data_IF_026442827213
#
_entry.id   IF_026442827213
#
_cell.length_a   1.000
_cell.length_b   1.000
_cell.length_c   1.000
_cell.angle_alpha   90.00
_cell.angle_beta   90.00
_cell.angle_gamma   90.00
#
_symmetry.space_group_name_H-M   'P 1'
#
loop_
_entity.id
_entity.type
_entity.pdbx_description
1 polymer ?
#
# COMPACT_ATOMS: atom_id res chain seq x y z
N UNK A 1 -63.02 4.87 2.25
CA UNK A 1 -62.63 5.66 2.66
C UNK A 1 -61.47 6.70 1.69
N UNK A 2 -61.77 7.70 0.86
CA UNK A 2 -61.41 8.96 0.31
C UNK A 2 -60.18 8.86 -0.47
N UNK A 3 -59.50 9.12 -1.38
CA UNK A 3 -60.38 9.36 -3.00
C UNK A 3 -59.83 9.91 -3.86
N UNK A 4 -59.39 8.84 -4.90
CA UNK A 4 -59.62 9.74 -6.76
C UNK A 4 -58.27 10.74 -7.24
N UNK A 5 -57.82 10.42 -8.24
CA UNK A 5 -58.04 10.40 -9.87
C UNK A 5 -57.54 9.73 -10.93
N UNK A 6 -57.87 8.74 -11.68
CA UNK A 6 -57.09 8.56 -12.38
C UNK A 6 -57.18 9.37 -14.03
N UNK A 7 -56.94 10.06 -14.89
CA UNK A 7 -57.03 10.55 -15.90
C UNK A 7 -56.23 10.22 -17.13
N UNK A 8 -56.04 9.24 -18.35
CA UNK A 8 -55.05 9.50 -19.41
C UNK A 8 -55.43 10.23 -20.30
N UNK A 9 -54.16 10.25 -21.09
CA UNK A 9 -54.00 10.86 -22.50
C UNK A 9 -53.12 10.41 -22.92
N UNK A 10 -52.96 9.15 -23.93
CA UNK A 10 -53.77 9.13 -25.02
C UNK A 10 -52.56 8.42 -26.30
N UNK A 11 -52.47 7.52 -26.47
CA UNK A 11 -52.16 7.05 -27.77
C UNK A 11 -52.78 7.04 -29.00
N UNK A 12 -52.37 8.15 -29.51
CA UNK A 12 -52.33 8.90 -30.50
C UNK A 12 -51.64 8.84 -31.62
N UNK A 13 -51.27 7.83 -32.04
CA UNK A 13 -50.71 7.70 -33.54
C UNK A 13 -50.92 8.69 -34.10
N UNK A 14 -50.21 9.53 -34.63
CA UNK A 14 -49.76 10.56 -36.05
C UNK A 14 -48.61 11.29 -35.75
N UNK A 15 -47.27 11.13 -36.35
CA UNK A 15 -46.42 12.15 -36.90
C UNK A 15 -45.50 12.27 -36.15
N UNK A 16 -44.40 12.18 -36.66
CA UNK A 16 -42.68 12.30 -37.04
C UNK A 16 -42.16 11.87 -35.47
N UNK A 17 -40.92 11.44 -36.70
CA UNK A 17 -39.93 10.38 -35.51
C UNK A 17 -39.66 10.72 -34.33
N UNK A 18 -39.41 9.76 -33.49
CA UNK A 18 -38.78 9.58 -31.90
C UNK A 18 -37.43 8.60 -32.73
N UNK A 19 -36.58 9.03 -33.10
CA UNK A 19 -35.74 8.42 -32.53
C UNK A 19 -35.34 8.73 -31.83
N UNK A 20 -35.09 7.28 -30.62
CA UNK A 20 -34.54 7.32 -29.20
C UNK A 20 -33.21 8.13 -29.68
N UNK A 21 -32.85 9.45 -28.86
CA UNK A 21 -31.45 9.63 -29.11
C UNK A 21 -30.72 8.85 -28.55
N UNK A 22 -29.85 7.86 -29.03
CA UNK A 22 -28.38 7.15 -28.57
C UNK A 22 -28.00 8.08 -27.66
N UNK A 23 -27.63 7.10 -26.30
CA UNK A 23 -27.72 7.18 -25.05
C UNK A 23 -26.07 8.50 -24.70
N UNK A 24 -25.61 9.45 -25.91
CA UNK A 24 -25.11 10.36 -25.34
C UNK A 24 -25.16 12.01 -25.05
N UNK A 25 -26.91 11.64 -25.80
CA UNK A 25 -27.09 13.21 -25.47
C UNK A 25 -28.13 13.78 -23.48
N UNK A 26 -28.10 12.20 -23.17
CA UNK A 26 -28.71 12.15 -21.71
C UNK A 26 -27.91 12.50 -20.95
N UNK A 27 -26.74 11.95 -21.44
CA UNK A 27 -25.40 11.79 -20.32
C UNK A 27 -24.84 13.69 -20.29
N UNK A 28 -24.55 14.43 -21.26
CA UNK A 28 -23.97 15.78 -21.09
C UNK A 28 -24.71 16.67 -20.51
N UNK A 29 -26.13 16.92 -20.76
CA UNK A 29 -27.34 16.78 -20.09
C UNK A 29 -27.14 17.08 -18.18
N UNK A 30 -27.09 15.88 -17.92
CA UNK A 30 -27.54 15.35 -17.00
C UNK A 30 -26.01 15.72 -16.30
N UNK A 31 -24.85 15.80 -16.81
CA UNK A 31 -23.27 16.39 -16.31
C UNK A 31 -23.53 17.91 -16.10
N UNK A 32 -24.85 18.48 -16.83
CA UNK A 32 -24.55 19.59 -17.13
C UNK A 32 -25.98 20.84 -15.98
N UNK A 33 -27.16 20.06 -15.89
CA UNK A 33 -27.99 20.43 -15.36
C UNK A 33 -28.41 19.88 -13.52
N UNK A 34 -28.25 21.25 -12.98
CA UNK A 34 -29.03 21.31 -11.48
C UNK A 34 -27.77 20.95 -10.68
N UNK A 35 -26.03 21.01 -10.59
CA UNK A 35 -25.69 20.99 -9.73
C UNK A 35 -24.45 21.91 -9.92
N UNK A 36 -24.91 23.53 -9.26
CA UNK A 36 -23.43 23.95 -9.23
C UNK A 36 -22.38 23.30 -8.69
N UNK A 37 -20.83 23.57 -9.36
CA UNK A 37 -19.68 23.52 -8.62
C UNK A 37 -19.45 23.39 -7.17
N UNK A 38 -20.27 21.75 -7.12
CA UNK A 38 -19.82 20.50 -5.88
C UNK A 38 -18.56 19.89 -6.46
N UNK A 39 -17.85 20.12 -6.18
CA UNK A 39 -16.22 19.14 -6.37
C UNK A 39 -17.01 17.59 -6.63
N UNK A 40 -17.31 17.21 -7.90
CA UNK A 40 -17.36 15.59 -7.93
C UNK A 40 -15.67 15.41 -8.26
N UNK A 41 -15.01 14.32 -7.86
CA UNK A 41 -13.89 13.94 -7.68
C UNK A 41 -13.57 13.26 -8.95
N UNK A 42 -12.33 13.42 -10.12
CA UNK A 42 -12.61 13.44 -11.27
C UNK A 42 -13.04 14.06 -12.47
N UNK A 43 -13.52 15.52 -11.95
CA UNK A 43 -14.13 16.08 -12.76
C UNK A 43 -12.72 17.20 -13.67
N UNK A 44 -12.77 17.29 -14.58
CA UNK A 44 -12.08 18.57 -15.34
C UNK A 44 -12.64 19.64 -15.65
N UNK A 45 -12.42 20.51 -15.44
CA UNK A 45 -12.99 21.82 -16.25
C UNK A 45 -11.73 22.97 -16.93
N UNK A 46 -11.98 22.89 -18.18
CA UNK A 46 -10.72 23.69 -19.00
C UNK A 46 -11.44 24.76 -19.00
N UNK A 47 -12.40 25.41 -19.11
CA UNK A 47 -13.60 26.43 -18.73
C UNK A 47 -14.71 26.43 -18.12
N UNK A 48 -14.95 27.37 -17.02
CA UNK A 48 -16.19 27.00 -16.21
C UNK A 48 -17.69 27.54 -17.03
N UNK A 49 -17.59 28.13 -18.04
CA UNK A 49 -18.47 28.82 -18.79
C UNK A 49 -18.91 27.73 -19.30
N UNK A 50 -18.90 26.28 -20.04
CA UNK A 50 -19.21 25.65 -21.31
C UNK A 50 -19.54 24.34 -21.05
N UNK A 51 -19.88 23.56 -20.97
CA UNK A 51 -20.36 21.76 -21.37
C UNK A 51 -21.02 21.29 -22.01
N UNK A 52 -20.70 21.76 -23.33
CA UNK A 52 -20.96 21.33 -24.56
C UNK A 52 -20.42 20.22 -24.97
N UNK A 53 -19.35 19.76 -24.80
CA UNK A 53 -18.97 18.25 -25.04
C UNK A 53 -17.91 17.40 -23.91
N UNK A 54 -17.96 16.45 -23.70
CA UNK A 54 -17.12 15.47 -23.02
C UNK A 54 -15.82 14.97 -23.13
N UNK A 55 -15.16 14.58 -22.46
CA UNK A 55 -13.95 13.27 -22.69
C UNK A 55 -14.34 12.79 -21.54
N UNK A 56 -14.32 11.18 -21.41
CA UNK A 56 -14.15 10.24 -20.25
C UNK A 56 -13.14 9.34 -20.73
N UNK A 57 -12.30 9.73 -19.50
CA UNK A 57 -10.86 9.15 -19.32
C UNK A 57 -11.00 7.87 -18.32
N UNK A 58 -11.08 6.29 -18.69
CA UNK A 58 -11.38 5.56 -18.35
C UNK A 58 -9.93 4.72 -17.67
N UNK A 59 -9.35 4.84 -17.00
CA UNK A 59 -7.83 4.89 -16.02
C UNK A 59 -8.18 3.55 -15.46
N UNK A 60 -7.73 2.31 -16.28
CA UNK A 60 -7.34 1.03 -16.13
C UNK A 60 -6.21 0.88 -15.43
N UNK A 61 -5.97 0.48 -14.31
CA UNK A 61 -4.36 0.25 -13.68
C UNK A 61 -4.38 -1.44 -13.78
N UNK A 62 -3.10 -1.44 -14.29
CA UNK A 62 -2.58 -2.97 -14.24
C UNK A 62 -1.59 -3.30 -13.24
N UNK A 63 -1.80 -4.54 -12.71
CA UNK A 63 -0.63 -4.50 -11.93
C UNK A 63 -0.26 -4.09 -10.54
N UNK A 64 -1.05 -2.99 -10.19
CA UNK A 64 -1.08 -2.48 -9.25
C UNK A 64 -2.68 -1.98 -8.86
N UNK A 65 -2.89 -1.30 -7.74
CA UNK A 65 -3.53 -0.20 -7.20
C UNK A 65 -2.97 0.85 -6.72
N UNK A 66 -3.23 2.18 -7.81
CA UNK A 66 -2.89 3.38 -7.28
C UNK A 66 -3.29 3.74 -6.10
N UNK A 67 -2.94 4.77 -5.06
CA UNK A 67 -3.77 5.25 -4.10
C UNK A 67 -4.18 6.48 -4.78
N UNK A 68 -3.49 7.18 -5.37
CA UNK A 68 -4.23 8.36 -6.36
C UNK A 68 -3.54 8.38 -7.93
N UNK A 69 -4.49 9.17 -8.63
CA UNK A 69 -4.31 9.58 -10.20
C UNK A 69 -4.33 10.84 -10.38
N UNK A 70 -3.61 11.38 -11.14
CA UNK A 70 -3.62 12.48 -11.78
C UNK A 70 -3.99 13.01 -12.91
N UNK A 71 -4.81 13.95 -13.60
CA UNK A 71 -4.96 13.62 -15.17
C UNK A 71 -4.73 15.01 -15.59
N UNK A 72 -3.47 15.46 -16.38
CA UNK A 72 -3.38 16.67 -16.79
C UNK A 72 -4.40 16.79 -18.20
N UNK A 73 -4.83 17.83 -19.24
CA UNK A 73 -4.97 18.19 -20.50
C UNK A 73 -4.37 19.34 -20.62
N UNK A 74 -3.67 19.96 -21.59
CA UNK A 74 -3.76 20.75 -22.45
C UNK A 74 -4.13 20.76 -24.16
N UNK A 75 -4.27 22.39 -24.88
CA UNK A 75 -4.13 22.39 -26.08
C UNK A 75 -2.63 21.77 -27.27
N UNK A 76 -2.42 21.30 -27.88
CA UNK A 76 -1.20 20.98 -28.12
C UNK A 76 0.10 22.56 -28.41
N UNK A 77 -0.87 23.61 -28.30
CA UNK A 77 0.43 24.95 -27.93
C UNK A 77 0.52 24.74 -27.16
N UNK A 78 0.24 24.54 -25.49
CA UNK A 78 0.28 24.23 -24.63
C UNK A 78 -0.75 25.58 -23.89
N UNK A 79 -1.35 26.14 -24.15
CA UNK A 79 -2.60 27.17 -23.47
C UNK A 79 -3.67 26.29 -22.98
N UNK A 80 -4.57 26.72 -22.09
CA UNK A 80 -5.34 25.91 -21.40
C UNK A 80 -5.48 24.81 -20.73
N UNK A 81 -4.54 24.91 -20.30
CA UNK A 81 -3.95 23.45 -19.36
C UNK A 81 -5.05 23.34 -17.99
N UNK A 82 -5.76 22.25 -18.19
CA UNK A 82 -6.64 22.00 -16.47
C UNK A 82 -6.06 20.61 -16.44
N UNK A 83 -6.12 20.54 -14.52
CA UNK A 83 -5.55 19.33 -14.13
C UNK A 83 -6.61 19.11 -13.25
N UNK A 84 -6.36 17.86 -12.06
CA UNK A 84 -7.34 17.56 -11.16
C UNK A 84 -6.90 15.92 -10.95
N UNK A 85 -6.85 15.98 -9.64
CA UNK A 85 -6.58 14.82 -9.40
C UNK A 85 -7.65 13.75 -8.31
N UNK A 86 -7.59 12.83 -8.28
CA UNK A 86 -8.75 11.63 -8.05
C UNK A 86 -7.89 10.33 -7.49
N UNK A 87 -8.47 10.99 -5.63
CA UNK A 87 -7.78 9.87 -4.64
C UNK A 87 -8.56 8.46 -4.74
N UNK A 88 -8.04 7.28 -4.59
CA UNK A 88 -8.44 6.37 -4.56
C UNK A 88 -9.58 6.29 -3.45
N UNK A 89 -10.73 5.80 -3.36
CA UNK A 89 -12.03 5.50 -2.67
C UNK A 89 -11.59 4.29 -2.29
N UNK A 90 -12.12 4.27 -0.90
CA UNK A 90 -11.51 3.09 -0.21
C UNK A 90 -12.12 1.80 -0.14
N UNK A 91 -13.41 2.13 -0.72
CA UNK A 91 -14.31 1.03 -0.77
C UNK A 91 -14.32 0.29 -2.27
N UNK A 92 -12.97 1.07 -3.43
CA UNK A 92 -12.77 0.55 -5.03
C UNK A 92 -12.53 -0.56 -4.65
N UNK A 93 -12.65 -1.51 -5.36
CA UNK A 93 -12.08 -2.76 -5.66
C UNK A 93 -10.64 -2.82 -6.06
N UNK A 94 -9.88 -3.95 -5.82
CA UNK A 94 -8.40 -4.11 -6.44
C UNK A 94 -8.94 -4.24 -7.88
N UNK A 95 -7.68 -3.61 -8.63
CA UNK A 95 -7.71 -3.17 -10.13
C UNK A 95 -9.36 -2.45 -10.62
N UNK A 96 -9.70 -1.98 -9.64
CA UNK A 96 -11.20 -0.84 -10.45
C UNK A 96 -10.14 0.03 -11.51
N UNK A 97 -11.38 0.55 -12.30
CA UNK A 97 -10.62 1.38 -13.05
C UNK A 97 -11.30 3.09 -12.26
N UNK A 98 -10.39 4.27 -12.50
CA UNK A 98 -10.72 5.65 -12.59
C UNK A 98 -11.45 6.54 -13.16
N UNK A 99 -12.44 6.82 -12.94
CA UNK A 99 -13.18 8.06 -14.41
C UNK A 99 -12.93 8.87 -13.87
N UNK A 100 -12.18 9.81 -14.90
CA UNK A 100 -12.17 11.07 -15.35
C UNK A 100 -13.15 11.70 -16.42
N UNK A 101 -13.68 12.52 -15.90
CA UNK A 101 -14.30 13.99 -17.33
C UNK A 101 -13.83 14.58 -17.39
N UNK A 102 -13.42 15.04 -18.32
CA UNK A 102 -13.29 16.20 -19.08
C UNK A 102 -14.00 17.28 -20.21
N UNK A 103 -15.07 17.99 -19.24
CA UNK A 103 -15.72 18.97 -20.11
C UNK A 103 -14.84 19.92 -20.48
N UNK A 104 -15.27 19.91 -22.04
CA UNK A 104 -14.45 20.62 -23.08
C UNK A 104 -15.39 21.98 -23.97
N UNK A 105 -14.57 23.02 -24.02
CA UNK A 105 -15.04 24.14 -24.94
C UNK A 105 -14.28 24.55 -26.46
N UNK A 106 -15.11 25.42 -27.21
CA UNK A 106 -14.48 26.13 -28.01
C UNK A 106 -13.42 26.49 -28.01
N UNK A 107 -12.71 26.73 -26.53
CA UNK A 107 -11.85 27.45 -26.07
C UNK A 107 -10.00 26.54 -26.77
N UNK A 108 -10.55 25.66 -26.76
CA UNK A 108 -9.80 23.91 -26.63
C UNK A 108 -10.28 24.13 -28.28
N UNK A 109 -9.26 24.26 -29.46
CA UNK A 109 -9.37 24.09 -30.98
C UNK A 109 -8.63 23.42 -31.57
N UNK A 110 -7.33 23.18 -30.58
CA UNK A 110 -5.99 22.27 -31.60
C UNK A 110 -6.52 20.82 -30.96
N UNK A 111 -5.67 19.96 -31.32
CA UNK A 111 -5.05 18.53 -30.98
C UNK A 111 -4.72 18.65 -29.34
N UNK A 112 -5.71 17.79 -28.54
CA UNK A 112 -5.67 17.57 -27.14
C UNK A 112 -4.82 16.78 -26.35
N UNK A 113 -3.47 17.26 -26.05
CA UNK A 113 -2.38 16.47 -24.95
C UNK A 113 -2.85 15.89 -23.46
N UNK A 114 -3.34 15.19 -23.23
CA UNK A 114 -3.63 14.42 -22.39
C UNK A 114 -2.33 13.17 -21.50
N UNK A 115 -1.95 13.64 -19.92
CA UNK A 115 -1.10 12.97 -19.40
C UNK A 115 -2.00 12.38 -18.30
N UNK A 116 -2.12 11.34 -17.95
CA UNK A 116 -2.68 10.29 -16.73
C UNK A 116 -1.19 9.97 -16.00
N UNK A 117 -1.03 10.34 -14.35
CA UNK A 117 -0.17 9.94 -13.99
C UNK A 117 -0.89 9.22 -12.51
N UNK A 118 -0.37 7.95 -12.32
CA UNK A 118 -0.59 7.36 -11.23
C UNK A 118 0.48 6.94 -9.95
N UNK A 119 -0.06 7.49 -9.08
CA UNK A 119 0.68 7.22 -7.97
C UNK A 119 0.93 6.27 -6.47
N UNK A 120 1.33 5.64 -6.03
CA UNK A 120 1.64 4.83 -5.44
C UNK A 120 0.68 5.00 -3.90
N UNK A 121 0.68 6.36 -3.41
CA UNK A 121 0.02 6.68 -2.10
C UNK A 121 -0.64 7.70 -2.20
N UNK A 122 0.10 8.96 -2.13
CA UNK A 122 -0.68 10.03 -2.37
C UNK A 122 0.17 10.79 -3.95
N UNK A 123 -0.92 11.78 -4.62
CA UNK A 123 -0.61 12.49 -5.71
C UNK A 123 1.05 13.79 -5.33
N UNK A 124 1.05 13.70 -4.09
CA UNK A 124 2.49 14.79 -4.19
C UNK A 124 3.81 13.82 -4.13
N UNK A 125 3.79 12.88 -4.68
CA UNK A 125 5.25 11.87 -4.86
C UNK A 125 5.55 12.06 -6.22
N UNK A 126 6.67 11.66 -6.63
CA UNK A 126 6.83 10.76 -7.86
C UNK A 126 5.77 10.21 -8.87
N UNK A 127 5.20 9.80 -9.60
CA UNK A 127 4.18 9.09 -10.58
C UNK A 127 4.87 7.58 -10.28
N UNK A 128 4.66 6.45 -10.26
CA UNK A 128 5.17 5.22 -10.62
C UNK A 128 5.28 5.31 -12.15
N UNK A 129 4.10 5.16 -12.84
CA UNK A 129 3.75 5.23 -14.07
C UNK A 129 2.95 6.12 -14.74
N UNK A 130 3.67 6.83 -15.99
CA UNK A 130 2.50 7.92 -16.69
C UNK A 130 2.24 7.56 -18.07
N UNK A 131 1.10 7.48 -18.88
CA UNK A 131 0.90 7.64 -20.12
C UNK A 131 0.55 9.02 -20.50
N UNK A 132 0.76 9.25 -21.67
CA UNK A 132 0.86 10.76 -22.18
C UNK A 132 0.37 10.31 -23.82
N UNK A 133 -1.14 10.54 -24.07
CA UNK A 133 -1.55 10.31 -25.46
C UNK A 133 -1.77 12.11 -26.03
N UNK A 134 -2.34 11.87 -27.43
CA UNK A 134 -2.92 13.22 -27.19
C UNK A 134 -4.70 11.85 -28.50
N UNK A 135 -5.25 13.23 -28.26
CA UNK A 135 -7.22 13.06 -28.14
C UNK A 135 -7.51 14.02 -29.29
N UNK A 136 -8.84 13.49 -30.60
CA UNK A 136 -9.17 14.13 -30.71
C UNK A 136 -10.41 14.62 -30.30
N UNK A 137 -11.13 15.97 -30.79
CA UNK A 137 -11.71 17.05 -30.06
C UNK A 137 -12.78 16.01 -30.38
N UNK A 138 -14.30 16.13 -29.74
CA UNK A 138 -15.12 15.15 -29.53
C UNK A 138 -15.81 16.21 -30.20
N UNK A 139 -17.17 16.03 -31.05
CA UNK A 139 -18.20 16.88 -31.39
C UNK A 139 -18.75 17.42 -30.69
N UNK A 140 -20.09 18.51 -30.71
CA UNK A 140 -20.74 19.35 -29.62
C UNK A 140 -21.65 18.23 -29.90
N UNK A 141 -21.60 18.04 -27.76
CA UNK A 141 -23.27 17.05 -27.89
C UNK A 141 -22.15 15.70 -27.21
N UNK A 142 -21.83 15.53 -27.66
CA UNK A 142 -20.96 14.27 -27.42
C UNK A 142 -20.04 13.89 -26.52
N UNK A 143 -19.85 12.68 -25.66
CA UNK A 143 -18.57 12.32 -24.99
C UNK A 143 -17.90 11.02 -25.67
N UNK A 144 -16.79 11.48 -25.99
CA UNK A 144 -15.98 10.41 -26.27
C UNK A 144 -15.37 9.89 -24.87
N UNK A 145 -15.19 8.39 -25.20
CA UNK A 145 -14.08 7.73 -24.32
C UNK A 145 -12.65 7.46 -24.70
N UNK A 146 -11.84 7.28 -23.47
CA UNK A 146 -10.82 7.04 -23.83
C UNK A 146 -10.23 5.87 -22.77
N UNK A 147 -9.71 4.86 -22.96
CA UNK A 147 -9.34 3.62 -22.33
C UNK A 147 -7.77 3.30 -21.88
N UNK A 148 -7.19 4.11 -20.84
CA UNK A 148 -5.54 4.42 -20.65
C UNK A 148 -5.60 3.49 -19.47
N UNK A 149 -4.45 2.22 -20.17
CA UNK A 149 -3.92 1.16 -19.63
C UNK A 149 -2.45 2.10 -18.95
N UNK A 150 -2.73 1.62 -17.19
CA UNK A 150 -1.61 2.29 -16.69
C UNK A 150 -0.92 0.79 -16.61
N UNK A 151 0.60 0.05 -16.72
CA UNK A 151 0.79 -0.65 -15.79
C UNK A 151 1.77 -0.26 -14.80
N UNK A 152 1.80 -0.75 -13.59
CA UNK A 152 3.24 -0.94 -12.49
C UNK A 152 2.99 -2.08 -12.13
N UNK A 153 4.24 -3.04 -11.49
CA UNK A 153 4.46 -3.99 -11.00
C UNK A 153 4.22 -4.24 -9.37
N UNK A 154 3.73 -4.63 -8.66
CA UNK A 154 3.73 -4.75 -7.40
C UNK A 154 4.00 -6.33 -7.38
N UNK A 155 5.22 -6.63 -6.84
CA UNK A 155 5.68 -7.83 -7.28
C UNK A 155 5.21 -8.97 -6.07
N UNK A 156 5.04 -8.90 -5.32
CA UNK A 156 4.80 -9.35 -3.43
C UNK A 156 3.45 -9.13 -3.32
N UNK A 157 2.26 -8.21 -4.06
CA UNK A 157 1.16 -7.88 -3.41
C UNK A 157 0.84 -6.87 -2.15
N UNK A 158 2.09 -6.32 -1.77
CA UNK A 158 1.91 -5.32 -0.70
C UNK A 158 1.13 -4.22 -0.86
N UNK A 159 1.19 -3.61 -2.26
CA UNK A 159 -0.04 -2.61 -2.68
C UNK A 159 1.50 -1.58 -2.86
N UNK A 160 2.67 -1.73 -3.03
CA UNK A 160 3.60 -1.22 -3.13
C UNK A 160 4.50 -1.70 -4.27
N UNK A 161 5.24 -0.73 -5.47
CA UNK A 161 5.50 -0.79 -6.34
C UNK A 161 7.11 -0.91 -6.23
N UNK A 162 7.68 -1.88 -7.32
CA UNK A 162 9.38 -1.86 -7.67
C UNK A 162 9.72 -0.47 -7.74
N UNK A 163 10.68 -0.48 -7.05
CA UNK A 163 11.69 0.81 -7.05
C UNK A 163 12.82 0.09 -8.41
N UNK A 164 12.66 -0.48 -9.27
CA UNK A 164 13.29 -1.01 -10.96
C UNK A 164 12.03 -0.12 -11.60
N UNK A 165 10.86 0.13 -11.28
CA UNK A 165 9.74 0.48 -12.42
C UNK A 165 9.53 2.06 -11.79
N UNK A 166 10.16 2.75 -10.41
CA UNK A 166 9.71 3.97 -10.18
C UNK A 166 8.75 3.49 -8.97
N UNK A 167 8.81 2.65 -7.92
CA UNK A 167 7.88 2.42 -6.77
C UNK A 167 8.63 2.94 -5.65
N UNK A 168 8.07 2.67 -4.44
CA UNK A 168 8.72 2.64 -3.37
C UNK A 168 9.23 1.56 -2.70
N UNK A 169 8.65 0.05 -3.55
CA UNK A 169 8.96 -0.85 -2.28
C UNK A 169 10.45 -1.31 -1.89
N UNK A 170 10.78 -1.29 -0.94
CA UNK A 170 12.08 -1.99 -0.62
C UNK A 170 12.27 -3.27 -0.96
N UNK A 171 11.50 -4.17 -1.20
CA UNK A 171 12.17 -5.54 -1.41
C UNK A 171 11.13 -6.68 -2.03
N UNK A 172 10.50 -6.50 -3.32
CA UNK A 172 9.63 -7.00 -4.13
C UNK A 172 9.29 -8.34 -3.86
N UNK A 173 9.94 -8.99 -2.94
CA UNK A 173 9.69 -10.52 -2.55
C UNK A 173 9.61 -11.06 -1.12
N UNK A 174 9.48 -10.04 -1.00
CA UNK A 174 8.70 -9.64 0.78
C UNK A 174 8.13 -8.65 1.30
N UNK A 175 6.49 -9.35 1.23
CA UNK A 175 5.61 -8.15 1.47
C UNK A 175 5.62 -7.71 2.93
N UNK A 176 6.15 -8.07 3.89
CA UNK A 176 6.44 -7.37 4.79
C UNK A 176 7.07 -6.42 5.16
N UNK A 177 8.07 -6.20 4.57
CA UNK A 177 9.27 -4.97 3.90
C UNK A 177 8.75 -4.17 3.04
N UNK A 178 8.13 -2.61 2.95
CA UNK A 178 7.98 -2.02 2.12
C UNK A 178 9.07 -1.19 2.78
N UNK A 179 9.63 -0.60 3.83
CA UNK A 179 10.42 0.35 4.00
C UNK A 179 11.70 -0.61 4.32
N UNK A 180 13.06 0.76 4.75
CA UNK A 180 14.41 0.13 5.30
C UNK A 180 14.42 -0.47 6.70
N UNK A 181 14.84 -1.50 6.74
CA UNK A 181 14.68 -1.74 8.56
C UNK A 181 15.74 -1.84 8.90
N UNK A 182 16.12 -2.12 10.25
CA UNK A 182 17.46 -1.59 10.84
C UNK A 182 17.56 -3.65 11.20
N UNK A 183 18.87 -3.54 10.67
CA UNK A 183 19.53 -5.33 10.78
C UNK A 183 20.66 -5.38 11.28
N UNK A 184 20.82 -5.74 12.30
CA UNK A 184 21.64 -5.79 13.64
C UNK A 184 22.52 -7.26 14.03
N UNK A 185 23.25 -7.27 13.66
CA UNK A 185 24.91 -8.46 13.69
C UNK A 185 24.53 -9.82 14.42
N UNK A 186 24.78 -10.42 13.76
CA UNK A 186 24.31 -11.82 14.02
C UNK A 186 25.69 -12.76 13.88
N UNK A 187 26.47 -12.82 15.14
CA UNK A 187 28.09 -13.47 14.91
C UNK A 187 28.11 -15.11 14.83
N UNK A 188 26.53 -15.47 15.53
CA UNK A 188 26.86 -16.31 15.58
C UNK A 188 25.97 -17.37 15.16
N UNK A 189 24.85 -16.58 14.18
CA UNK A 189 24.15 -17.15 13.25
C UNK A 189 22.75 -18.35 13.88
N UNK A 190 21.95 -17.74 15.15
CA UNK A 190 21.32 -18.19 16.06
C UNK A 190 19.43 -17.57 15.65
N UNK A 191 19.73 -16.68 14.86
CA UNK A 191 18.69 -15.47 14.24
C UNK A 191 18.50 -14.72 14.85
N UNK A 192 19.44 -14.35 16.25
CA UNK A 192 18.88 -13.07 17.00
C UNK A 192 20.24 -12.24 16.69
N UNK A 193 19.67 -10.82 16.99
CA UNK A 193 20.73 -9.97 16.82
C UNK A 193 21.39 -9.61 18.10
N UNK A 194 22.36 -9.07 18.12
CA UNK A 194 23.71 -8.60 18.79
C UNK A 194 22.56 -7.14 19.08
N UNK A 195 22.42 -7.17 20.57
CA UNK A 195 21.86 -6.02 21.41
C UNK A 195 23.22 -4.97 21.66
N UNK A 196 24.63 -5.53 21.35
CA UNK A 196 26.09 -5.02 21.70
C UNK A 196 26.29 -3.76 20.69
N UNK A 197 26.69 -2.86 21.20
CA UNK A 197 26.97 -1.43 20.07
C UNK A 197 28.58 -1.52 19.29
N UNK A 198 28.75 -2.75 19.00
CA UNK A 198 30.08 -3.26 18.82
C UNK A 198 30.27 -3.25 17.15
N UNK A 199 29.29 -3.49 16.50
CA UNK A 199 29.51 -4.09 15.06
C UNK A 199 28.07 -2.62 14.60
N UNK A 200 28.41 -2.51 13.64
CA UNK A 200 27.51 -1.74 12.81
C UNK A 200 26.22 -1.99 12.24
N UNK A 201 24.94 -1.45 12.93
CA UNK A 201 23.50 -1.30 12.66
C UNK A 201 23.69 -0.88 11.29
N UNK A 202 22.89 -1.76 10.36
CA UNK A 202 22.64 -1.44 9.17
C UNK A 202 20.78 -1.16 8.83
N UNK A 203 20.97 0.21 7.90
CA UNK A 203 19.55 0.32 7.40
C UNK A 203 19.19 -0.04 6.26
N UNK A 204 18.53 -1.08 5.78
CA UNK A 204 18.34 -1.73 4.47
C UNK A 204 16.97 -2.63 4.28
N UNK A 205 16.49 -2.75 3.04
CA UNK A 205 15.64 -3.60 2.76
C UNK A 205 15.28 -4.87 3.06
N UNK A 206 17.08 -5.48 2.67
CA UNK A 206 17.23 -6.92 2.93
C UNK A 206 18.62 -7.19 3.66
N UNK A 207 18.29 -7.72 5.08
CA UNK A 207 19.86 -7.56 6.01
C UNK A 207 21.00 -8.63 4.87
N UNK A 208 21.85 -7.91 5.57
CA UNK A 208 23.08 -9.02 4.78
C UNK A 208 23.51 -10.69 5.72
N UNK A 209 24.09 -11.13 4.91
CA UNK A 209 24.48 -12.35 5.53
C UNK A 209 24.96 -12.18 7.02
N UNK A 210 24.65 -12.65 8.11
CA UNK A 210 24.91 -12.78 9.63
C UNK A 210 24.58 -11.47 9.76
N UNK A 211 23.10 -11.05 9.96
CA UNK A 211 22.78 -10.23 10.20
C UNK A 211 20.44 -10.27 10.55
N UNK A 212 20.42 -9.60 12.36
CA UNK A 212 18.88 -10.05 11.99
C UNK A 212 18.23 -9.39 12.26
N UNK A 213 17.25 -9.17 11.78
CA UNK A 213 15.87 -8.01 12.27
C UNK A 213 15.87 -7.48 13.38
N UNK A 214 16.19 -8.17 14.16
CA UNK A 214 16.00 -7.53 16.28
C UNK A 214 17.35 -7.72 16.60
N UNK A 215 17.20 -7.00 18.13
CA UNK A 215 18.57 -6.49 18.69
C UNK A 215 18.49 -7.34 20.33
N UNK A 216 18.21 -8.70 20.46
CA UNK A 216 17.59 -9.34 21.38
C UNK A 216 18.58 -10.30 21.87
N UNK A 217 19.93 -10.62 21.20
CA UNK A 217 20.95 -11.64 21.51
C UNK A 217 21.19 -10.65 22.49
N UNK A 218 21.21 -11.97 23.97
CA UNK A 218 22.52 -11.09 24.79
C UNK A 218 23.80 -12.08 25.04
N UNK A 219 24.28 -13.05 24.39
CA UNK A 219 25.50 -13.54 23.87
C UNK A 219 25.77 -13.73 22.75
N UNK A 220 25.87 -12.79 21.62
CA UNK A 220 25.92 -12.88 20.23
C UNK A 220 27.51 -13.61 19.88
N UNK A 221 28.24 -14.43 20.51
CA UNK A 221 29.11 -15.45 20.58
C UNK A 221 28.88 -16.94 20.85
N UNK A 222 27.71 -17.05 20.87
CA UNK A 222 27.49 -18.34 21.86
C UNK A 222 25.68 -18.20 21.30
N UNK A 223 25.85 -19.78 19.93
CA UNK A 223 24.20 -19.77 19.34
C UNK A 223 23.30 -20.54 20.21
N UNK A 224 23.94 -20.84 21.33
CA UNK A 224 22.62 -21.39 22.64
C UNK A 224 22.17 -21.00 23.37
N UNK A 225 22.75 -19.00 23.00
CA UNK A 225 22.38 -18.51 24.40
C UNK A 225 21.41 -17.56 23.85
N UNK A 226 20.26 -17.82 23.48
CA UNK A 226 19.43 -16.39 22.73
C UNK A 226 18.32 -16.62 23.34
N UNK A 227 17.36 -15.34 23.10
CA UNK A 227 15.69 -15.47 23.36
C UNK A 227 14.73 -16.90 23.10
N UNK A 228 14.48 -17.36 24.25
CA UNK A 228 13.61 -18.25 24.33
C UNK A 228 14.36 -19.98 23.87
N UNK A 229 15.73 -19.94 24.33
CA UNK A 229 16.23 -21.19 24.62
C UNK A 229 15.73 -21.92 26.08
N UNK A 230 16.14 -23.31 25.85
CA UNK A 230 16.06 -24.20 27.00
C UNK A 230 17.58 -23.45 27.96
N UNK A 231 16.90 -23.75 29.20
CA UNK A 231 17.93 -23.47 30.46
C UNK A 231 18.30 -25.04 30.72
N UNK A 232 18.80 -25.73 29.84
CA UNK A 232 19.45 -27.06 30.31
C UNK A 232 20.82 -27.36 31.03
N UNK A 233 21.92 -26.45 30.93
CA UNK A 233 22.81 -26.18 31.92
C UNK A 233 22.57 -25.50 32.81
N UNK A 234 23.00 -26.18 33.92
CA UNK A 234 23.09 -25.41 35.22
C UNK A 234 24.41 -24.87 35.84
N UNK A 235 24.70 -23.81 34.76
CA UNK A 235 26.44 -22.74 34.51
C UNK A 235 26.47 -21.80 34.92
N UNK A 236 25.50 -21.51 35.95
CA UNK A 236 25.36 -20.12 36.25
C UNK A 236 25.39 -18.62 34.78
N UNK A 237 24.57 -19.02 33.63
CA UNK A 237 24.48 -18.49 32.54
C UNK A 237 22.52 -18.25 32.39
N UNK A 238 22.08 -17.08 31.61
CA UNK A 238 21.37 -17.33 31.57
C UNK A 238 21.02 -17.49 29.81
N UNK A 239 20.68 -18.69 29.80
CA UNK A 239 20.72 -19.49 28.26
C UNK A 239 19.83 -18.79 27.60
N UNK A 240 18.58 -18.43 28.02
CA UNK A 240 17.21 -18.01 27.17
C UNK A 240 16.90 -16.58 27.23
N UNK A 241 18.18 -15.55 27.88
CA UNK A 241 17.92 -14.34 28.11
C UNK A 241 16.76 -13.61 28.59
N UNK A 242 15.76 -14.11 29.66
CA UNK A 242 14.99 -13.47 30.18
C UNK A 242 15.32 -12.74 31.78
N UNK A 243 16.16 -12.74 31.96
CA UNK A 243 17.37 -11.87 33.11
C UNK A 243 17.28 -13.03 34.27
N UNK A 244 17.32 -14.47 34.13
CA UNK A 244 16.84 -15.70 35.09
C UNK A 244 18.29 -16.25 34.80
N UNK A 245 18.50 -17.20 35.57
CA UNK A 245 19.77 -17.72 35.43
C UNK A 245 19.03 -19.36 35.91
N UNK A 246 20.07 -20.28 35.00
CA UNK A 246 19.39 -21.89 35.81
C UNK A 246 18.20 -22.50 36.17
N UNK A 247 17.32 -21.72 35.43
CA UNK A 247 15.72 -22.03 36.00
C UNK A 247 15.53 -23.48 35.71
N UNK A 248 14.32 -23.98 36.59
CA UNK A 248 14.35 -25.79 36.52
C UNK A 248 15.27 -26.25 37.34
N UNK A 249 16.29 -25.88 38.09
CA UNK A 249 17.47 -26.18 38.41
C UNK A 249 17.20 -26.44 39.88
N UNK A 250 16.05 -25.53 40.55
CA UNK A 250 15.75 -25.19 41.88
C UNK A 250 16.79 -24.57 42.72
N UNK A 251 17.89 -24.13 41.99
CA UNK A 251 18.65 -23.20 42.87
C UNK A 251 18.68 -22.52 44.10
N UNK A 252 19.75 -22.68 44.78
CA UNK A 252 19.10 -22.34 46.63
C UNK A 252 18.31 -23.02 47.50
N UNK A 253 17.43 -23.94 46.58
CA UNK A 253 16.51 -24.92 47.54
C UNK A 253 17.13 -26.07 48.53
N UNK A 254 16.59 -26.18 49.64
CA UNK A 254 17.13 -27.14 50.32
C UNK A 254 17.04 -28.81 50.14
N UNK A 255 18.48 -29.18 50.47
CA UNK A 255 18.85 -30.39 49.81
C UNK A 255 19.54 -31.57 51.09
N UNK A 256 19.35 -33.03 50.92
CA UNK A 256 20.11 -33.56 52.15
C UNK A 256 21.57 -34.26 51.55
N UNK A 257 22.66 -33.50 51.97
CA UNK A 257 24.08 -34.33 52.09
C UNK A 257 23.76 -36.08 52.18
N UNK A 258 24.88 -36.71 51.58
CA UNK A 258 25.07 -37.84 51.65
C UNK A 258 25.01 -38.50 53.42
N UNK A 259 25.67 -38.07 54.39
CA UNK A 259 25.42 -38.12 55.96
C UNK A 259 24.71 -37.38 56.08
N UNK A 260 23.59 -36.76 55.83
CA UNK A 260 22.43 -37.07 56.83
C UNK A 260 22.10 -35.24 56.93
N UNK A 261 23.26 -33.68 56.56
CA UNK A 261 23.26 -32.99 57.00
C UNK A 261 22.45 -32.20 55.82
N UNK A 262 21.73 -30.89 56.45
CA UNK A 262 21.44 -30.51 55.35
C UNK A 262 22.55 -29.08 54.77
N UNK A 263 21.89 -28.69 53.08
CA UNK A 263 22.75 -28.29 51.87
C UNK A 263 21.62 -27.77 51.17
N UNK A 264 22.23 -26.79 50.56
CA UNK A 264 21.88 -26.46 49.32
C UNK A 264 22.22 -26.49 48.00
N UNK A 265 21.38 -26.21 47.30
CA UNK A 265 21.04 -27.20 45.93
C UNK A 265 21.81 -26.04 44.91
N UNK A 266 22.97 -26.18 44.69
CA UNK A 266 23.75 -25.62 43.29
C UNK A 266 24.71 -26.06 42.31
N UNK A 267 24.61 -25.30 41.25
CA UNK A 267 25.55 -26.05 40.28
C UNK A 267 26.33 -27.13 40.54
N UNK A 268 26.58 -28.23 39.57
CA UNK A 268 27.69 -29.27 40.03
C UNK A 268 29.25 -28.42 38.88
N UNK A 269 30.02 -27.86 39.44
CA UNK A 269 31.13 -27.35 39.06
C UNK A 269 31.79 -28.32 38.10
N UNK A 270 32.10 -29.45 38.15
CA UNK A 270 32.41 -30.78 36.90
C UNK A 270 31.26 -30.79 36.06
N UNK A 271 29.92 -30.81 36.05
CA UNK A 271 29.15 -31.23 35.03
C UNK A 271 27.88 -30.24 34.99
N UNK A 272 27.90 -29.35 34.20
CA UNK A 272 26.73 -28.64 33.94
C UNK A 272 25.65 -28.93 33.35
N UNK A 273 25.41 -29.98 33.38
CA UNK A 273 23.66 -30.36 32.89
C UNK A 273 23.62 -31.53 34.50
N UNK A 274 24.11 -30.71 35.68
CA UNK A 274 24.02 -31.39 36.91
C UNK A 274 23.81 -30.54 38.11
N UNK A 275 22.91 -30.66 38.86
CA UNK A 275 23.01 -30.26 40.36
C UNK A 275 23.74 -31.03 41.57
N UNK A 276 24.13 -30.15 42.18
CA UNK A 276 24.81 -30.94 43.43
C UNK A 276 24.41 -30.34 45.04
N UNK A 277 24.52 -31.19 46.11
CA UNK A 277 24.02 -30.83 47.25
C UNK A 277 25.18 -30.11 48.19
N UNK A 278 25.71 -28.93 48.29
CA UNK A 278 26.68 -28.22 49.18
C UNK A 278 26.29 -27.94 50.46
N UNK A 279 27.01 -27.72 51.56
CA UNK A 279 26.32 -27.23 52.84
C UNK A 279 28.02 -27.26 54.09
#
# INVERSE_FOLDING_TARGET
MRNWIVVTVASGCLGIGCTVPETDQFTLERLCEGQGSQALEGLLRADPSTCDRGLELIVQPMGFNPGCIRAALWSKDGTGAASTVVPRNPNMSDGAAFHVVALLSDALRDELRLEVDAFEQTCDAAPVTSHAFTVGHPEKGQIAQSLIELPALDADGDGFISKGTGGTDCNDSDWSIKDKILWYPDMDGDGYGSNSNTAPVVRECSGPSQYANNNRDCNDNDSLISPGQAELRCDGRDDNCDNRVDEGFNIGATCVLPRGGRGVITCDPANPSRITCTG
#
